data_IF_229254417263
#
_entry.id   IF_229254417263
#
_cell.length_a   1.000
_cell.length_b   1.000
_cell.length_c   1.000
_cell.angle_alpha   90.00
_cell.angle_beta   90.00
_cell.angle_gamma   90.00
#
_symmetry.space_group_name_H-M   'P 1'
#
loop_
_entity.id
_entity.type
_entity.pdbx_description
1 polymer ?
#
# COMPACT_ATOMS: atom_id res chain seq x y z
N UNK A 1 5.09 -28.18 20.17
CA UNK A 1 5.74 -26.77 21.13
C UNK A 1 5.27 -25.45 20.02
N UNK A 2 6.01 -25.25 19.16
CA UNK A 2 6.65 -24.02 18.13
C UNK A 2 5.56 -23.40 17.41
N UNK A 3 3.74 -24.31 16.87
CA UNK A 3 2.46 -23.81 16.88
C UNK A 3 2.11 -22.92 17.93
N UNK A 4 1.77 -23.36 18.95
CA UNK A 4 1.22 -22.85 20.74
C UNK A 4 2.20 -21.65 20.76
N UNK A 5 3.72 -21.52 20.81
CA UNK A 5 4.18 -20.18 20.73
C UNK A 5 3.82 -19.24 19.40
N UNK A 6 3.73 -19.98 18.42
CA UNK A 6 3.18 -18.72 17.50
C UNK A 6 1.60 -17.90 17.65
N UNK A 7 0.78 -19.19 18.31
CA UNK A 7 -0.35 -18.31 18.75
C UNK A 7 -0.63 -17.45 19.77
N UNK A 8 0.38 -17.93 20.93
CA UNK A 8 0.77 -16.85 21.52
C UNK A 8 1.60 -15.81 21.43
N UNK A 9 2.64 -15.75 20.26
CA UNK A 9 3.14 -14.62 20.03
C UNK A 9 2.20 -13.54 19.40
N UNK A 10 1.23 -13.93 18.83
CA UNK A 10 0.27 -13.78 17.86
C UNK A 10 -0.84 -12.77 18.76
N UNK A 11 -1.46 -13.34 19.82
CA UNK A 11 -2.33 -13.20 20.89
C UNK A 11 -0.71 -11.70 21.63
N UNK A 12 0.08 -12.24 22.38
CA UNK A 12 0.38 -11.34 22.69
C UNK A 12 0.92 -9.81 21.87
N UNK A 13 1.67 -10.03 20.61
CA UNK A 13 1.99 -8.75 19.46
C UNK A 13 0.51 -7.77 19.24
N UNK A 14 -0.81 -8.20 19.41
CA UNK A 14 -2.24 -7.57 19.08
C UNK A 14 -2.84 -7.24 19.76
N UNK A 15 -2.67 -7.81 21.27
CA UNK A 15 -3.38 -7.13 22.94
C UNK A 15 -2.89 -5.77 23.36
N UNK A 16 -1.68 -4.98 22.68
CA UNK A 16 -1.36 -3.55 22.83
C UNK A 16 -2.53 -2.55 21.68
N UNK A 17 -2.89 -3.27 20.32
CA UNK A 17 -3.90 -2.73 19.62
C UNK A 17 -5.13 -2.78 19.68
N UNK A 18 -5.48 -4.10 20.15
CA UNK A 18 -7.18 -4.55 20.12
C UNK A 18 -7.55 -4.41 21.28
N UNK A 19 -8.60 -4.50 21.67
CA UNK A 19 -9.61 -4.16 22.57
C UNK A 19 -10.82 -4.82 23.04
N UNK A 20 -11.78 -4.49 21.62
CA UNK A 20 -13.11 -5.32 21.45
C UNK A 20 -13.43 -5.90 20.31
N UNK A 21 -12.20 -6.43 19.45
CA UNK A 21 -12.12 -6.90 18.48
C UNK A 21 -10.69 -7.53 18.68
N UNK A 22 -11.29 -9.09 19.02
CA UNK A 22 -10.16 -10.48 19.31
C UNK A 22 -10.31 -11.26 18.37
N UNK A 23 -9.45 -11.77 17.72
CA UNK A 23 -8.67 -12.49 17.00
C UNK A 23 -8.09 -13.79 17.25
N UNK A 24 -8.53 -14.78 18.13
CA UNK A 24 -7.92 -15.92 18.51
C UNK A 24 -7.38 -17.36 17.00
N UNK A 25 -6.63 -17.19 17.40
CA UNK A 25 -6.17 -17.71 16.12
C UNK A 25 -5.61 -19.72 16.54
N UNK A 26 -6.47 -20.72 15.87
CA UNK A 26 -6.01 -21.80 15.70
C UNK A 26 -5.67 -22.68 15.18
N UNK A 27 -3.76 -23.50 15.59
CA UNK A 27 -3.42 -24.09 14.50
C UNK A 27 -2.85 -23.46 13.21
N UNK A 28 -1.97 -22.01 13.82
CA UNK A 28 -1.21 -21.17 12.83
C UNK A 28 0.01 -21.46 12.16
N UNK A 29 -0.07 -22.24 10.80
CA UNK A 29 1.14 -22.22 10.05
C UNK A 29 1.88 -20.75 9.55
N UNK A 30 3.00 -21.16 9.34
CA UNK A 30 4.31 -19.71 8.95
C UNK A 30 4.73 -20.53 7.53
N UNK A 31 4.97 -19.68 6.47
CA UNK A 31 5.78 -19.85 5.19
C UNK A 31 6.32 -18.48 4.95
N UNK A 32 7.69 -18.70 4.70
CA UNK A 32 8.41 -17.45 4.24
C UNK A 32 8.62 -17.80 2.52
N UNK A 33 8.37 -16.88 1.98
CA UNK A 33 8.04 -16.81 0.35
C UNK A 33 9.85 -16.56 -0.17
N UNK A 34 10.45 -16.02 0.53
CA UNK A 34 12.19 -15.86 0.41
C UNK A 34 12.77 -16.64 1.21
N UNK A 35 12.45 -17.54 1.08
CA UNK A 35 13.15 -19.00 1.64
C UNK A 35 13.61 -19.30 3.27
N UNK A 36 13.88 -18.19 3.43
CA UNK A 36 14.13 -18.11 5.34
C UNK A 36 13.40 -16.82 5.97
N UNK A 37 13.37 -17.24 7.31
CA UNK A 37 13.03 -16.06 8.46
C UNK A 37 14.19 -15.06 8.65
N UNK A 38 14.19 -13.62 8.72
CA UNK A 38 14.98 -12.99 9.10
C UNK A 38 15.36 -13.06 10.45
N UNK A 39 16.64 -13.37 10.65
CA UNK A 39 17.77 -13.54 11.86
C UNK A 39 17.18 -12.47 12.79
N UNK A 40 16.87 -13.31 13.98
CA UNK A 40 15.93 -11.92 15.01
C UNK A 40 17.28 -11.69 15.75
N UNK A 41 18.23 -11.45 14.91
CA UNK A 41 19.42 -10.50 15.48
C UNK A 41 19.61 -9.62 13.94
N UNK A 42 19.18 -8.94 13.08
CA UNK A 42 19.36 -8.35 11.79
C UNK A 42 20.60 -9.05 10.79
N UNK A 43 20.97 -10.21 10.87
CA UNK A 43 22.35 -10.61 10.56
C UNK A 43 21.75 -12.14 9.77
N UNK A 44 21.35 -12.46 8.79
CA UNK A 44 20.80 -13.41 8.17
C UNK A 44 20.89 -13.17 6.76
N UNK A 45 21.54 -14.03 5.83
CA UNK A 45 21.61 -13.61 4.89
C UNK A 45 20.55 -13.23 3.89
N UNK A 46 19.33 -12.98 3.96
CA UNK A 46 18.08 -11.83 3.75
C UNK A 46 17.80 -11.01 4.71
N UNK A 47 18.09 -10.69 5.76
CA UNK A 47 18.12 -9.13 6.63
C UNK A 47 18.36 -7.72 5.94
N UNK A 48 19.67 -8.14 5.08
CA UNK A 48 20.09 -6.82 4.70
C UNK A 48 19.29 -5.93 3.91
N UNK A 49 18.34 -6.91 3.10
CA UNK A 49 17.79 -6.20 1.77
C UNK A 49 16.49 -5.11 2.31
N UNK A 50 16.22 -5.06 3.09
CA UNK A 50 14.82 -4.78 4.06
C UNK A 50 15.05 -4.11 5.24
N UNK A 51 15.96 -4.27 5.64
CA UNK A 51 16.26 -3.81 7.48
C UNK A 51 17.33 -2.54 7.24
N UNK A 52 18.01 -2.38 6.18
CA UNK A 52 19.64 -0.71 5.90
C UNK A 52 18.59 0.26 6.31
N UNK A 53 16.99 0.48 6.42
CA UNK A 53 16.29 1.78 6.43
C UNK A 53 16.50 2.50 7.90
N UNK A 54 16.79 3.46 8.56
CA UNK A 54 16.88 3.72 9.51
C UNK A 54 14.79 4.67 9.74
N UNK A 55 14.17 3.83 10.51
CA UNK A 55 12.99 3.88 10.98
C UNK A 55 13.15 4.88 11.80
N UNK A 56 12.06 6.03 11.67
CA UNK A 56 11.78 7.50 12.40
C UNK A 56 10.88 6.80 13.52
N UNK A 57 10.28 5.86 13.49
CA UNK A 57 9.62 5.24 14.29
C UNK A 57 10.97 4.40 15.68
N UNK A 58 10.32 4.42 16.79
CA UNK A 58 10.57 2.91 17.29
C UNK A 58 10.55 1.74 16.83
N UNK A 59 11.28 0.62 17.40
CA UNK A 59 10.75 -0.74 16.97
C UNK A 59 9.81 -1.57 17.29
N UNK A 60 8.33 -0.71 18.45
CA UNK A 60 7.41 -1.22 19.11
C UNK A 60 6.63 -1.24 18.37
N UNK A 61 6.52 0.98 18.23
CA UNK A 61 5.64 1.53 17.21
C UNK A 61 5.45 0.70 15.86
N UNK A 62 6.37 0.17 15.52
CA UNK A 62 7.04 -0.33 14.13
C UNK A 62 6.12 -1.42 14.03
N UNK A 63 6.32 -2.58 15.07
CA UNK A 63 5.59 -3.59 15.14
C UNK A 63 4.34 -3.66 15.46
N UNK A 64 3.81 -2.78 16.31
CA UNK A 64 2.41 -2.29 16.12
C UNK A 64 1.55 -1.66 15.24
N UNK A 65 2.19 -1.40 13.91
CA UNK A 65 1.64 -0.51 12.76
C UNK A 65 1.68 -1.71 11.74
N UNK A 66 2.45 -2.50 11.97
CA UNK A 66 2.21 -3.67 11.15
C UNK A 66 1.53 -4.66 11.87
N UNK A 67 1.10 -5.11 12.66
CA UNK A 67 0.20 -6.08 13.09
C UNK A 67 -1.11 -5.14 13.17
N UNK A 68 -1.18 -4.11 12.93
CA UNK A 68 -2.45 -3.25 12.69
C UNK A 68 -2.87 -3.70 11.54
N UNK A 69 -2.19 -3.54 10.19
CA UNK A 69 -2.18 -3.70 9.05
C UNK A 69 -2.77 -5.53 8.87
N UNK A 70 -2.19 -6.39 9.13
CA UNK A 70 -2.38 -7.97 9.56
C UNK A 70 -3.38 -7.86 10.03
N UNK A 71 -3.82 -7.32 11.21
CA UNK A 71 -5.16 -7.79 11.86
C UNK A 71 -6.49 -7.62 11.56
N UNK A 72 -5.86 -5.91 10.52
CA UNK A 72 -6.88 -5.10 9.77
C UNK A 72 -7.17 -6.33 8.39
N UNK A 73 -6.15 -6.99 7.59
CA UNK A 73 -6.48 -8.29 6.53
C UNK A 73 -7.12 -9.19 7.21
N UNK A 74 -6.64 -9.61 8.46
CA UNK A 74 -7.15 -11.25 8.72
C UNK A 74 -8.65 -10.98 9.23
N UNK A 75 -8.80 -10.10 9.96
CA UNK A 75 -10.29 -9.44 9.86
C UNK A 75 -11.32 -9.19 9.09
N UNK A 76 -11.05 -8.56 8.04
CA UNK A 76 -11.57 -8.35 6.90
C UNK A 76 -11.85 -9.55 6.06
N UNK A 77 -11.10 -10.81 6.18
CA UNK A 77 -11.15 -11.66 5.69
C UNK A 77 -11.87 -12.60 6.12
N UNK A 78 -11.67 -12.66 7.40
CA UNK A 78 -13.12 -13.52 8.45
C UNK A 78 -14.45 -13.06 8.32
N UNK A 79 -14.50 -12.00 8.74
CA UNK A 79 -16.09 -11.26 9.01
C UNK A 79 -16.69 -10.41 7.97
N UNK A 80 -15.78 -9.78 7.10
CA UNK A 80 -16.00 -9.29 5.64
C UNK A 80 -16.45 -10.16 4.62
N UNK A 81 -16.84 -10.96 4.82
CA UNK A 81 -17.72 -11.76 3.54
C UNK A 81 -16.77 -12.14 2.46
N UNK A 82 -15.63 -12.63 2.71
CA UNK A 82 -15.11 -12.96 1.31
C UNK A 82 -15.72 -13.64 0.40
N UNK A 83 -15.10 -13.77 -0.78
CA UNK A 83 -15.72 -14.64 -1.85
C UNK A 83 -17.40 -14.37 -1.90
N UNK A 84 -18.10 -13.69 -0.81
CA UNK A 84 -19.78 -14.42 -1.16
C UNK A 84 -20.50 -13.36 -1.99
N UNK A 85 -19.33 -12.32 -3.08
CA UNK A 85 -20.19 -11.73 -4.17
C UNK A 85 -19.92 -12.46 -5.21
N UNK A 86 -19.36 -14.16 -5.26
CA UNK A 86 -19.02 -14.27 -6.48
C UNK A 86 -20.58 -14.97 -7.40
N UNK A 87 -20.36 -14.41 -8.28
CA UNK A 87 -21.73 -15.20 -9.21
C UNK A 87 -22.89 -13.97 -9.11
N UNK A 88 -22.90 -13.29 -8.05
CA UNK A 88 -24.24 -11.94 -8.00
C UNK A 88 -24.21 -10.76 -8.85
N UNK A 89 -25.53 -10.29 -9.16
CA UNK A 89 -25.70 -9.29 -9.74
C UNK A 89 -24.42 -8.38 -8.96
N UNK A 90 -24.62 -6.81 -9.90
CA UNK A 90 -23.83 -5.60 -9.72
C UNK A 90 -24.69 -4.74 -7.94
N UNK A 91 -25.64 -5.19 -7.76
CA UNK A 91 -26.55 -4.29 -6.22
C UNK A 91 -25.97 -5.72 -5.36
N UNK A 92 -25.89 -6.83 -5.34
CA UNK A 92 -25.84 -7.73 -4.82
C UNK A 92 -24.05 -7.94 -4.10
N UNK A 93 -23.17 -7.87 -5.23
CA UNK A 93 -21.83 -7.62 -5.37
C UNK A 93 -21.20 -6.12 -4.39
N UNK A 94 -21.68 -5.19 -4.68
CA UNK A 94 -21.81 -3.42 -4.13
C UNK A 94 -21.61 -3.82 -2.59
N UNK A 95 -23.58 -4.71 -2.04
CA UNK A 95 -23.49 -4.65 -0.97
C UNK A 95 -22.48 -5.85 0.22
N UNK A 96 -21.70 -6.75 -0.78
CA UNK A 96 -20.99 -7.42 0.11
C UNK A 96 -19.70 -6.67 0.20
N UNK A 97 -19.31 -5.76 -0.99
CA UNK A 97 -18.12 -4.62 -1.05
C UNK A 97 -17.92 -3.94 -0.20
N UNK A 98 -19.46 -3.19 0.27
CA UNK A 98 -19.41 -1.86 1.47
C UNK A 98 -19.76 -3.01 2.90
N UNK A 99 -20.39 -3.77 3.03
CA UNK A 99 -20.14 -5.00 4.02
C UNK A 99 -18.19 -5.04 4.54
N UNK A 100 -17.30 -5.45 3.77
CA UNK A 100 -16.54 -5.46 3.87
C UNK A 100 -15.18 -4.79 4.13
N UNK A 101 -15.89 -3.12 3.27
CA UNK A 101 -15.34 -1.85 3.79
C UNK A 101 -15.45 -1.48 5.25
N UNK A 102 -16.49 -1.70 6.01
CA UNK A 102 -17.22 -1.48 6.96
C UNK A 102 -16.43 -2.49 8.22
N UNK A 103 -15.85 -3.99 7.69
CA UNK A 103 -15.15 -4.40 8.62
C UNK A 103 -13.50 -3.92 8.57
N UNK A 104 -13.47 -3.84 7.36
CA UNK A 104 -11.75 -3.09 7.34
C UNK A 104 -11.73 -1.51 8.19
N UNK A 105 -12.86 -0.72 7.65
CA UNK A 105 -12.55 0.02 8.81
C UNK A 105 -12.41 0.24 10.50
N UNK A 106 -13.03 -1.00 10.83
CA UNK A 106 -13.80 -0.80 12.28
C UNK A 106 -12.16 -1.65 12.71
N UNK A 107 -11.50 -2.91 12.22
CA UNK A 107 -10.65 -3.25 12.84
C UNK A 107 -9.52 -2.70 12.75
N UNK A 108 -9.37 -1.49 11.47
CA UNK A 108 -8.11 -0.56 11.23
C UNK A 108 -8.28 0.77 12.49
N UNK A 109 -9.58 1.00 12.33
CA UNK A 109 -9.72 2.22 13.46
C UNK A 109 -9.72 1.57 14.73
N UNK A 110 -9.79 0.64 15.16
CA UNK A 110 -9.82 -0.02 16.86
C UNK A 110 -8.32 -0.21 16.56
N UNK A 111 -7.84 -1.25 16.32
CA UNK A 111 -6.38 -0.90 16.40
C UNK A 111 -5.36 0.34 16.52
N UNK A 112 -5.37 1.26 15.47
CA UNK A 112 -4.86 2.49 15.95
C UNK A 112 -5.31 3.62 16.96
N UNK A 113 -6.44 3.22 17.47
CA UNK A 113 -7.13 3.83 18.62
C UNK A 113 -6.46 3.40 19.79
N UNK A 114 -6.35 2.08 19.91
CA UNK A 114 -5.40 1.15 20.67
C UNK A 114 -4.22 1.75 20.82
N UNK A 115 -3.64 1.46 19.51
CA UNK A 115 -2.14 2.07 19.30
C UNK A 115 -1.63 3.07 19.62
N UNK A 116 -2.49 4.25 19.65
CA UNK A 116 -2.71 5.66 20.23
C UNK A 116 -2.36 6.29 21.10
N UNK A 117 -2.28 4.74 22.39
CA UNK A 117 -2.03 4.94 24.07
C UNK A 117 -0.67 4.29 24.23
N UNK A 118 0.21 4.39 23.37
CA UNK A 118 1.51 3.64 23.31
C UNK A 118 2.70 4.86 22.51
N UNK A 119 1.76 5.81 21.79
CA UNK A 119 2.45 7.41 21.28
C UNK A 119 2.84 8.00 22.52
N UNK A 120 3.79 8.67 22.12
CA UNK A 120 4.06 10.10 23.13
C UNK A 120 3.28 10.75 23.31
N UNK A 121 2.98 11.94 24.72
CA UNK A 121 1.72 12.16 24.91
C UNK A 121 1.37 13.07 23.58
N UNK A 122 2.63 14.20 23.19
CA UNK A 122 2.45 14.82 22.01
C UNK A 122 2.42 14.67 20.59
N UNK A 123 2.81 13.28 20.57
CA UNK A 123 2.43 12.88 19.03
C UNK A 123 0.73 11.95 18.47
N UNK A 124 0.57 12.46 17.18
CA UNK A 124 -0.64 12.03 16.52
C UNK A 124 0.11 11.13 15.29
N UNK A 125 -1.11 10.18 14.85
CA UNK A 125 -1.43 9.27 13.71
C UNK A 125 -2.50 10.39 13.20
N UNK A 126 -2.05 11.35 12.13
CA UNK A 126 -2.72 12.04 11.33
C UNK A 126 -3.35 11.18 9.31
N UNK A 127 -4.46 10.57 10.01
CA UNK A 127 -4.64 9.76 8.26
C UNK A 127 -5.12 11.14 7.19
N UNK A 128 -4.37 10.84 6.10
CA UNK A 128 -4.45 11.98 5.29
C UNK A 128 -5.53 12.30 4.29
N UNK A 129 -5.78 12.91 3.97
CA UNK A 129 -6.89 13.84 2.89
C UNK A 129 -6.52 12.68 1.75
N UNK A 130 -6.94 11.31 1.86
CA UNK A 130 -6.87 10.39 0.87
C UNK A 130 -7.98 10.89 -0.50
N UNK A 131 -7.91 9.28 -1.33
CA UNK A 131 -9.02 8.88 -2.08
C UNK A 131 -10.16 8.69 -1.87
N UNK A 132 -9.98 7.95 -0.50
CA UNK A 132 -10.86 7.60 -0.16
C UNK A 132 -12.03 8.08 0.87
N UNK A 133 -11.75 9.32 0.83
CA UNK A 133 -12.50 10.09 1.66
C UNK A 133 -12.62 11.55 1.05
N UNK A 134 -12.77 11.75 -0.75
CA UNK A 134 -13.61 12.42 -1.31
C UNK A 134 -14.47 12.00 -1.99
N UNK A 135 -15.45 13.00 -2.17
CA UNK A 135 -16.44 12.85 -2.98
C UNK A 135 -17.05 12.14 -4.23
N UNK A 136 -17.14 11.12 -4.83
CA UNK A 136 -16.96 10.43 -6.16
C UNK A 136 -17.93 11.02 -7.03
N UNK A 137 -17.80 10.74 -8.59
CA UNK A 137 -18.21 11.99 -9.39
C UNK A 137 -20.35 11.09 -8.86
N UNK A 138 -20.81 12.45 -8.47
CA UNK A 138 -22.34 12.72 -8.14
C UNK A 138 -22.48 12.46 -6.51
N UNK A 139 -21.15 12.28 -5.47
CA UNK A 139 -21.36 12.63 -4.40
C UNK A 139 -20.98 14.60 -4.33
N UNK A 140 -22.02 14.75 -2.95
CA UNK A 140 -21.67 16.31 -2.56
C UNK A 140 -20.39 16.07 -1.42
N UNK A 141 -20.06 17.30 -1.34
CA UNK A 141 -18.33 17.28 0.00
C UNK A 141 -18.42 16.50 0.75
N UNK A 142 -20.01 16.81 1.27
CA UNK A 142 -20.18 15.61 2.52
C UNK A 142 -20.78 14.45 2.88
N UNK A 143 -20.62 13.84 1.34
CA UNK A 143 -21.03 12.56 1.13
C UNK A 143 -19.91 11.54 0.66
N UNK A 144 -18.90 12.30 0.45
CA UNK A 144 -17.56 11.69 -0.57
C UNK A 144 -16.26 11.92 1.16
N UNK A 145 -16.58 12.64 2.34
CA UNK A 145 -16.62 12.67 3.66
C UNK A 145 -17.35 11.99 4.30
N UNK A 146 -18.19 11.26 4.49
CA UNK A 146 -18.81 10.51 5.32
C UNK A 146 -18.72 10.38 6.68
N UNK A 147 -18.65 10.94 7.54
CA UNK A 147 -17.75 10.18 8.52
C UNK A 147 -18.20 9.01 9.46
N UNK A 148 -19.34 8.72 9.16
CA UNK A 148 -20.12 7.64 9.43
C UNK A 148 -19.62 5.84 8.69
N UNK A 149 -18.43 6.01 8.29
CA UNK A 149 -17.62 4.89 7.83
C UNK A 149 -16.77 4.43 8.86
N UNK A 150 -16.62 5.14 10.21
CA UNK A 150 -16.66 4.73 11.20
C UNK A 150 -15.20 4.63 11.93
N UNK A 151 -14.27 5.58 10.87
CA UNK A 151 -12.67 5.64 10.84
C UNK A 151 -12.34 7.34 11.56
N UNK A 152 -11.05 6.99 12.87
CA UNK A 152 -10.93 8.65 13.18
C UNK A 152 -10.23 9.24 12.24
N UNK A 153 -10.08 10.64 11.78
CA UNK A 153 -8.64 11.10 11.22
C UNK A 153 -7.89 11.56 11.91
N UNK A 154 -7.82 11.71 13.27
CA UNK A 154 -6.54 11.69 14.44
C UNK A 154 -6.45 10.52 15.03
N UNK A 155 -5.39 9.95 15.58
CA UNK A 155 -5.00 9.17 16.40
C UNK A 155 -4.26 9.47 17.51
N UNK A 156 -4.76 9.78 18.54
CA UNK A 156 -3.60 10.93 19.26
C UNK A 156 -4.11 10.72 21.01
N UNK A 157 -3.59 10.95 22.32
CA UNK A 157 -4.05 11.07 23.53
C UNK A 157 -5.23 12.36 23.45
N UNK A 158 -6.09 11.95 24.09
CA UNK A 158 -7.50 12.93 23.74
C UNK A 158 -7.49 14.26 23.64
N UNK A 159 -6.47 15.10 24.72
CA UNK A 159 -6.34 16.26 24.05
C UNK A 159 -5.87 16.94 23.07
N UNK A 160 -4.74 16.02 22.48
CA UNK A 160 -4.00 16.06 20.86
C UNK A 160 -5.25 15.91 20.22
N UNK A 161 -5.93 14.98 20.03
CA UNK A 161 -6.68 14.40 19.09
C UNK A 161 -7.95 15.98 19.71
N UNK A 162 -8.48 16.24 20.26
CA UNK A 162 -9.81 17.06 20.11
C UNK A 162 -8.53 18.98 19.95
N UNK A 163 -7.66 18.75 19.57
CA UNK A 163 -7.18 20.25 19.29
C UNK A 163 -6.91 19.90 17.98
N UNK A 164 -6.08 18.68 17.38
CA UNK A 164 -5.46 18.55 15.70
C UNK A 164 -7.39 18.27 15.49
N UNK A 165 -8.48 17.99 15.48
CA UNK A 165 -9.83 17.67 15.49
C UNK A 165 -9.71 19.13 14.55
N UNK A 166 -10.02 19.85 15.74
CA UNK A 166 -10.21 21.49 15.25
C UNK A 166 -9.65 21.79 14.29
N UNK A 167 -8.26 21.97 14.18
CA UNK A 167 -7.14 22.19 13.28
C UNK A 167 -8.02 21.82 12.02
N UNK A 168 -7.96 20.47 11.95
CA UNK A 168 -8.01 19.96 10.70
C UNK A 168 -9.65 19.91 10.12
N UNK A 169 -10.88 20.10 11.04
CA UNK A 169 -11.63 20.52 10.50
C UNK A 169 -11.76 22.07 9.73
N UNK A 170 -10.92 23.07 10.56
CA UNK A 170 -10.54 24.83 10.02
C UNK A 170 -9.15 24.02 8.29
N UNK A 171 -8.48 23.23 8.95
CA UNK A 171 -8.01 23.17 7.25
C UNK A 171 -8.62 22.58 6.09
N UNK A 172 -10.14 22.07 6.36
CA UNK A 172 -10.90 21.48 5.02
C UNK A 172 -12.19 22.66 4.87
N UNK A 173 -12.06 23.67 5.86
CA UNK A 173 -13.39 24.28 5.20
C UNK A 173 -13.13 25.84 5.30
N UNK A 174 -12.41 26.02 5.89
CA UNK A 174 -11.75 27.71 5.78
C UNK A 174 -10.66 27.79 4.97
N UNK A 175 -10.87 28.67 3.87
CA UNK A 175 -10.03 28.88 2.28
C UNK A 175 -8.77 29.86 2.98
N UNK A 176 -8.97 30.56 4.37
CA UNK A 176 -7.44 31.18 4.86
C UNK A 176 -6.91 30.26 5.53
N UNK A 177 -7.31 29.64 5.95
CA UNK A 177 -6.83 28.28 7.16
C UNK A 177 -5.82 27.35 6.76
N UNK A 178 -4.37 28.05 5.89
CA UNK A 178 -3.30 27.15 4.89
C UNK A 178 -2.72 26.20 6.10
N UNK A 179 -2.02 25.19 5.49
CA UNK A 179 -1.06 24.32 5.91
C UNK A 179 0.02 24.91 6.34
N UNK A 180 0.43 26.22 6.52
CA UNK A 180 1.45 26.49 6.79
C UNK A 180 0.62 27.47 8.19
N UNK A 181 -0.23 27.97 8.40
CA UNK A 181 -0.83 28.29 9.62
C UNK A 181 -1.48 26.75 10.34
N UNK A 182 -1.67 25.66 10.08
CA UNK A 182 -1.67 24.94 10.42
C UNK A 182 -0.41 23.64 11.01
N UNK A 183 0.79 24.65 10.11
CA UNK A 183 2.26 24.12 10.79
C UNK A 183 2.21 24.83 11.98
N UNK A 184 2.10 26.17 11.93
CA UNK A 184 2.69 27.15 13.01
C UNK A 184 1.88 27.05 14.11
N UNK A 185 0.45 26.24 13.99
CA UNK A 185 -0.36 25.80 14.90
C UNK A 185 0.12 24.43 15.97
N UNK A 186 0.72 23.30 14.94
CA UNK A 186 1.24 22.27 15.99
C UNK A 186 2.17 22.85 16.42
N UNK A 187 3.34 23.33 15.88
CA UNK A 187 4.55 24.00 16.16
C UNK A 187 4.55 24.93 17.76
N UNK A 188 3.58 25.57 17.51
CA UNK A 188 3.24 26.38 19.38
C UNK A 188 2.77 25.51 20.23
N UNK A 189 2.44 24.39 19.90
CA UNK A 189 1.94 23.29 21.23
C UNK A 189 2.53 22.29 21.23
N UNK A 190 4.05 22.34 20.45
CA UNK A 190 5.06 21.20 20.45
C UNK A 190 3.97 19.44 20.07
N UNK A 191 3.40 19.79 19.07
CA UNK A 191 2.79 18.57 18.36
C UNK A 191 3.54 17.91 17.33
N UNK A 192 4.07 16.62 17.48
CA UNK A 192 4.21 15.81 16.37
C UNK A 192 3.40 15.58 15.52
N UNK A 193 3.01 15.34 14.20
CA UNK A 193 2.58 15.01 13.48
C UNK A 193 2.77 13.51 12.40
N UNK A 194 2.37 12.98 12.76
CA UNK A 194 3.06 11.35 11.66
C UNK A 194 1.75 11.74 10.59
N UNK A 195 2.00 11.79 9.41
CA UNK A 195 0.72 11.47 8.24
C UNK A 195 0.65 10.34 8.21
N UNK A 196 -0.52 9.41 7.96
CA UNK A 196 -0.69 7.66 7.52
C UNK A 196 -1.62 8.44 6.06
N UNK A 197 -1.50 7.62 4.99
CA UNK A 197 -2.20 6.57 4.22
C UNK A 197 -2.66 5.52 4.55
N UNK A 198 -4.04 5.41 4.13
CA UNK A 198 -4.36 4.28 4.54
C UNK A 198 -5.29 3.06 3.63
N UNK A 199 -4.80 2.13 2.82
CA UNK A 199 -6.24 1.20 2.32
C UNK A 199 -6.40 0.20 3.01
N UNK A 200 -7.72 0.63 3.50
CA UNK A 200 -8.14 -0.80 4.41
C UNK A 200 -8.85 -2.13 3.64
N UNK A 201 -8.54 -1.67 2.56
CA UNK A 201 -9.29 -2.78 1.24
C UNK A 201 -9.33 -2.75 0.07
N UNK A 202 -8.01 -2.64 -0.61
CA UNK A 202 -7.09 -2.26 -1.78
C UNK A 202 -7.94 -2.72 -2.76
N UNK A 203 -8.41 -4.08 -3.31
CA UNK A 203 -9.46 -4.43 -4.13
C UNK A 203 -10.61 -5.35 -3.47
N UNK A 204 -11.29 -4.23 -3.12
CA UNK A 204 -12.67 -4.96 -2.63
C UNK A 204 -13.51 -5.98 -3.86
N UNK A 205 -13.28 -5.85 -5.28
CA UNK A 205 -13.76 -6.60 -6.17
C UNK A 205 -13.38 -7.81 -6.14
N UNK A 206 -12.20 -8.10 -5.77
CA UNK A 206 -11.08 -8.88 -6.23
C UNK A 206 -11.45 -9.98 -4.74
N UNK A 207 -11.87 -9.04 -3.40
CA UNK A 207 -11.81 -9.64 -2.55
C UNK A 207 -13.35 -10.37 -1.99
N UNK A 208 -14.23 -9.71 -2.58
CA UNK A 208 -15.94 -10.14 -2.62
C UNK A 208 -15.74 -11.13 -3.62
N UNK A 209 -15.03 -11.62 -4.78
CA UNK A 209 -14.86 -12.87 -5.77
C UNK A 209 -14.16 -14.20 -5.01
N UNK A 210 -13.62 -13.82 -3.87
CA UNK A 210 -12.34 -14.62 -3.16
C UNK A 210 -11.42 -15.10 -3.97
N UNK A 211 -10.77 -13.89 -4.76
CA UNK A 211 -9.59 -14.03 -5.31
C UNK A 211 -8.58 -14.64 -4.47
N UNK A 212 -7.61 -15.35 -4.76
CA UNK A 212 -6.75 -15.77 -4.06
C UNK A 212 -5.26 -14.44 -3.66
N UNK A 213 -5.03 -13.68 -4.64
CA UNK A 213 -4.00 -13.13 -4.39
C UNK A 213 -4.74 -11.30 -5.08
N UNK A 214 -4.21 -10.72 -3.91
CA UNK A 214 -4.26 -8.89 -4.08
C UNK A 214 -3.99 -8.24 -2.35
N UNK A 215 -3.03 -6.93 -2.35
CA UNK A 215 -2.92 -6.66 -0.81
C UNK A 215 -4.68 -6.53 -0.65
N UNK A 216 -4.52 -6.89 1.08
CA UNK A 216 -5.92 -6.78 1.62
C UNK A 216 -6.01 -5.43 2.56
N UNK A 217 -4.46 -5.38 3.05
CA UNK A 217 -4.59 -3.92 3.78
C UNK A 217 -3.35 -3.30 3.96
N UNK A 218 -3.28 -1.66 3.63
CA UNK A 218 -2.05 -1.07 3.39
C UNK A 218 -2.20 0.46 3.94
N UNK A 219 -1.15 0.31 4.75
CA UNK A 219 -0.91 1.16 5.93
C UNK A 219 0.81 2.20 5.77
N UNK A 220 0.90 3.52 4.88
CA UNK A 220 1.91 3.65 5.12
C UNK A 220 1.92 4.97 6.09
N UNK A 221 3.21 5.15 6.71
CA UNK A 221 3.36 6.55 7.61
C UNK A 221 4.33 7.19 7.19
N UNK A 222 4.27 7.78 7.52
CA UNK A 222 4.99 9.60 6.98
C UNK A 222 5.13 10.29 8.24
N UNK A 223 6.43 10.59 8.47
CA UNK A 223 7.22 11.68 9.53
C UNK A 223 6.80 12.82 9.65
N UNK A 224 5.60 13.64 8.50
CA UNK A 224 4.88 14.85 8.31
C UNK A 224 3.47 14.25 7.85
N UNK A 225 2.43 15.15 7.76
CA UNK A 225 1.21 14.93 7.19
C UNK A 225 1.57 15.32 5.87
N UNK A 226 0.10 14.36 4.98
CA UNK A 226 0.61 15.01 3.24
C UNK A 226 -0.17 15.71 2.91
N UNK A 227 0.82 16.98 2.41
CA UNK A 227 -0.17 17.83 2.15
C UNK A 227 -0.84 17.71 0.44
N UNK A 228 -1.55 17.96 0.28
CA UNK A 228 -2.51 17.22 -0.77
C UNK A 228 -3.10 18.76 -1.40
N UNK A 229 -2.80 19.50 -2.27
CA UNK A 229 -3.47 20.55 -2.89
C UNK A 229 -4.68 20.53 -3.81
N UNK A 230 -5.42 19.51 -3.85
CA UNK A 230 -6.23 19.29 -5.21
C UNK A 230 -6.52 17.81 -4.97
N UNK A 231 -7.89 18.06 -5.51
CA UNK A 231 -8.47 16.72 -5.96
C UNK A 231 -7.89 15.70 -6.48
N UNK A 232 -7.59 14.62 -6.82
CA UNK A 232 -6.64 13.54 -6.98
C UNK A 232 -7.57 11.73 -7.44
N UNK A 233 -7.95 11.71 -8.52
CA UNK A 233 -8.01 10.27 -8.75
C UNK A 233 -6.48 9.26 -8.05
N UNK A 234 -7.14 8.26 -7.35
CA UNK A 234 -5.95 7.76 -6.31
C UNK A 234 -5.12 6.64 -6.87
N UNK A 235 -4.74 7.00 -7.67
CA UNK A 235 -4.33 5.95 -8.95
C UNK A 235 -3.83 7.42 -9.82
N UNK A 236 -2.28 7.14 -9.98
CA UNK A 236 -0.93 7.93 -10.35
C UNK A 236 -0.05 7.08 -11.02
N UNK A 237 0.89 7.21 -12.25
CA UNK A 237 1.20 6.85 -13.53
C UNK A 237 2.73 6.73 -12.92
N UNK A 238 2.99 5.88 -12.83
CA UNK A 238 3.95 5.22 -11.71
C UNK A 238 5.20 4.23 -12.89
N UNK A 239 6.26 4.41 -12.95
CA UNK A 239 7.48 3.78 -13.65
C UNK A 239 8.41 3.09 -12.05
N UNK A 240 8.16 1.72 -11.78
CA UNK A 240 9.55 1.61 -11.13
C UNK A 240 10.15 0.68 -11.59
N UNK A 241 11.62 0.87 -11.22
CA UNK A 241 12.51 -0.03 -11.84
C UNK A 241 13.74 -0.36 -10.87
N UNK A 242 14.28 -1.58 -11.12
CA UNK A 242 15.87 -1.93 -10.24
C UNK A 242 16.59 -0.74 -10.58
N UNK A 243 17.03 -0.41 -9.02
CA UNK A 243 17.91 0.70 -8.91
C UNK A 243 18.81 0.71 -9.80
N UNK A 244 20.16 -0.13 -10.51
CA UNK A 244 20.80 -0.77 -10.99
C UNK A 244 20.38 0.34 -12.47
N UNK A 245 19.07 0.25 -12.88
CA UNK A 245 18.79 1.18 -13.92
C UNK A 245 18.81 2.66 -13.70
N UNK A 246 18.46 2.40 -13.02
CA UNK A 246 18.37 4.33 -12.58
C UNK A 246 19.53 4.71 -12.36
N UNK A 247 20.36 4.42 -11.61
CA UNK A 247 21.79 4.54 -11.66
C UNK A 247 22.42 5.19 -12.70
N UNK A 248 22.30 3.63 -13.96
CA UNK A 248 23.19 3.77 -14.68
C UNK A 248 22.70 4.83 -15.53
N UNK A 249 20.88 5.07 -16.11
CA UNK A 249 20.51 6.10 -16.91
C UNK A 249 21.22 7.14 -15.98
N UNK A 250 21.27 7.52 -14.81
CA UNK A 250 21.59 8.68 -14.51
C UNK A 250 23.20 9.56 -14.32
N UNK A 251 23.99 8.18 -14.22
CA UNK A 251 25.35 8.12 -15.07
C UNK A 251 25.46 8.93 -16.36
N UNK A 252 24.62 8.42 -17.17
CA UNK A 252 24.16 8.60 -18.41
C UNK A 252 23.48 10.54 -18.93
N UNK A 253 23.41 10.57 -17.71
CA UNK A 253 22.42 12.17 -17.59
C UNK A 253 21.10 11.93 -18.35
N UNK A 254 20.58 10.47 -18.51
CA UNK A 254 19.18 10.72 -18.44
C UNK A 254 18.40 10.71 -17.38
N UNK A 255 17.34 11.03 -17.19
CA UNK A 255 16.21 11.24 -16.13
C UNK A 255 15.63 10.14 -16.69
N UNK A 256 15.52 8.97 -15.88
CA UNK A 256 14.29 7.85 -16.41
C UNK A 256 12.99 8.31 -14.87
N UNK A 257 12.09 8.64 -15.92
CA UNK A 257 10.42 8.68 -15.16
C UNK A 257 9.44 7.82 -15.82
N UNK A 258 8.11 8.18 -15.20
CA UNK A 258 6.82 7.49 -15.98
C UNK A 258 6.55 8.45 -17.32
N UNK A 259 6.90 9.56 -17.46
CA UNK A 259 6.94 10.00 -19.01
C UNK A 259 8.32 9.65 -19.67
N UNK A 260 8.89 8.93 -19.56
CA UNK A 260 9.87 8.47 -20.75
C UNK A 260 10.00 7.69 -21.30
N UNK A 261 9.52 7.94 -22.60
CA UNK A 261 9.38 6.75 -23.65
C UNK A 261 10.12 5.46 -23.54
N UNK A 262 9.38 4.21 -23.50
CA UNK A 262 9.60 3.14 -23.24
C UNK A 262 10.93 1.94 -24.18
N UNK A 263 10.86 2.89 -25.09
CA UNK A 263 11.70 2.64 -26.23
C UNK A 263 13.64 3.26 -25.44
N UNK A 264 13.55 4.08 -24.61
CA UNK A 264 14.60 4.80 -24.01
C UNK A 264 14.56 4.61 -22.81
N UNK A 265 13.51 3.46 -22.26
CA UNK A 265 13.69 2.77 -20.88
C UNK A 265 14.51 1.57 -20.91
N UNK A 266 13.99 0.95 -22.41
CA UNK A 266 14.70 -0.22 -22.63
C UNK A 266 15.91 -0.59 -22.71
N UNK A 267 16.57 0.94 -23.39
CA UNK A 267 17.69 1.53 -23.86
C UNK A 267 18.68 1.71 -22.38
N UNK A 268 17.88 2.24 -21.18
CA UNK A 268 18.46 2.16 -19.80
C UNK A 268 18.53 0.75 -19.46
N UNK A 269 17.91 0.07 -19.43
CA UNK A 269 17.64 -1.19 -19.23
C UNK A 269 18.58 -1.78 -19.71
N UNK A 270 18.99 -2.15 -20.66
CA UNK A 270 20.15 -2.82 -21.36
C UNK A 270 21.27 -2.09 -21.58
N UNK A 271 21.79 -1.16 -20.54
CA UNK A 271 22.65 -0.47 -20.79
C UNK A 271 23.03 -1.18 -19.00
N UNK A 272 22.21 -0.92 -18.22
CA UNK A 272 22.38 -2.08 -16.74
C UNK A 272 22.64 -3.43 -16.96
N UNK A 273 22.44 -3.83 -17.88
CA UNK A 273 22.14 -5.32 -18.49
C UNK A 273 22.07 -5.65 -20.29
N UNK A 274 23.51 -5.32 -20.54
CA UNK A 274 23.82 -5.52 -21.74
C UNK A 274 23.63 -6.80 -22.93
N UNK A 275 23.25 -7.70 -21.91
CA UNK A 275 23.02 -8.89 -22.49
C UNK A 275 21.40 -9.20 -22.53
N UNK A 276 20.97 -8.78 -21.98
CA UNK A 276 19.31 -8.84 -21.84
C UNK A 276 18.56 -8.76 -22.63
N UNK A 277 17.58 -9.83 -22.99
CA UNK A 277 16.63 -10.00 -24.14
C UNK A 277 15.69 -8.95 -23.66
N UNK A 278 15.37 -8.67 -24.59
CA UNK A 278 13.83 -7.62 -24.47
C UNK A 278 12.70 -8.72 -23.95
N UNK A 279 12.53 -9.27 -24.29
CA UNK A 279 11.36 -10.56 -23.84
C UNK A 279 11.45 -10.79 -22.57
N UNK A 280 13.15 -10.65 -21.88
CA UNK A 280 13.37 -11.31 -20.55
C UNK A 280 13.17 -9.84 -19.63
N UNK A 281 12.58 -8.76 -20.14
CA UNK A 281 11.92 -7.85 -19.63
C UNK A 281 10.41 -8.31 -19.39
N UNK A 282 9.81 -8.39 -17.66
CA UNK A 282 8.44 -8.25 -18.00
C UNK A 282 7.67 -7.38 -17.11
N UNK A 283 6.80 -6.60 -17.39
CA UNK A 283 6.09 -5.61 -17.39
C UNK A 283 4.67 -5.75 -16.96
N UNK A 284 4.49 -5.63 -15.32
CA UNK A 284 3.55 -5.71 -14.63
C UNK A 284 2.75 -4.00 -15.04
N UNK A 285 1.69 -4.11 -15.82
CA UNK A 285 1.21 -2.89 -16.31
C UNK A 285 -0.33 -2.66 -16.28
N UNK A 286 -1.20 -3.71 -15.38
CA UNK A 286 -2.41 -4.03 -15.57
C UNK A 286 -2.73 -4.36 -16.63
N UNK A 287 -2.87 -5.23 -17.35
CA UNK A 287 -3.19 -6.20 -18.80
C UNK A 287 -4.89 -6.48 -19.24
N UNK A 288 -5.24 -6.19 -18.06
CA UNK A 288 -6.69 -6.40 -18.30
C UNK A 288 -7.68 -5.21 -19.26
N UNK A 289 -8.14 -6.28 -19.88
CA UNK A 289 -9.04 -5.31 -21.45
C UNK A 289 -9.75 -3.76 -20.87
N UNK A 290 -10.38 -3.80 -20.24
CA UNK A 290 -10.75 -2.62 -19.38
C UNK A 290 -10.22 -1.54 -18.94
N UNK A 291 -9.03 -1.81 -19.34
CA UNK A 291 -7.84 -0.53 -19.04
C UNK A 291 -7.21 -0.13 -20.43
N UNK A 292 -7.55 -1.25 -21.52
CA UNK A 292 -6.98 -0.41 -22.25
C UNK A 292 -6.88 0.55 -23.29
N UNK A 293 -8.25 1.32 -22.84
CA UNK A 293 -8.67 3.00 -23.48
C UNK A 293 -7.89 3.79 -22.47
N UNK A 294 -7.70 3.34 -21.18
CA UNK A 294 -6.15 4.30 -20.15
C UNK A 294 -5.13 4.55 -20.70
N UNK A 295 -4.59 3.42 -20.73
CA UNK A 295 -3.24 2.73 -20.80
C UNK A 295 -2.56 2.14 -21.96
N UNK A 296 -3.55 1.56 -22.73
CA UNK A 296 -3.03 0.73 -24.01
C UNK A 296 -2.15 1.17 -24.77
N UNK A 297 -1.45 2.62 -24.94
CA UNK A 297 -0.43 3.35 -25.03
C UNK A 297 0.88 2.81 -25.00
N UNK A 298 0.41 2.68 -23.54
CA UNK A 298 2.17 2.11 -22.71
C UNK A 298 2.22 0.74 -23.23
N UNK A 299 1.27 -0.53 -23.01
CA UNK A 299 1.01 -1.81 -24.01
C UNK A 299 2.01 -1.65 -25.06
N UNK A 300 1.17 -0.97 -25.97
CA UNK A 300 1.86 -0.57 -27.23
C UNK A 300 3.48 -0.13 -27.32
N UNK A 301 3.79 0.51 -26.68
CA UNK A 301 5.27 1.03 -26.64
C UNK A 301 6.30 -0.19 -25.91
N UNK A 302 5.70 -0.88 -24.65
CA UNK A 302 6.52 -1.83 -24.66
C UNK A 302 6.78 -3.09 -25.43
N UNK A 303 5.80 -3.51 -26.35
CA UNK A 303 5.30 -4.34 -27.05
C UNK A 303 6.60 -4.12 -28.19
N UNK A 304 6.23 -3.21 -28.53
CA UNK A 304 7.16 -2.27 -29.69
C UNK A 304 8.83 -2.72 -29.20
N UNK A 305 8.98 -2.21 -28.06
CA UNK A 305 10.61 -1.94 -27.58
C UNK A 305 10.58 -3.84 -27.26
N UNK A 306 10.10 -4.87 -27.20
CA UNK A 306 10.10 -5.91 -27.03
C UNK A 306 10.00 -6.79 -25.94
N UNK A 307 9.26 -6.16 -25.11
CA UNK A 307 8.69 -6.27 -23.39
C UNK A 307 7.66 -7.17 -23.11
N UNK A 308 7.74 -8.15 -22.58
CA UNK A 308 6.76 -9.31 -22.51
C UNK A 308 6.00 -8.16 -21.38
N UNK A 309 4.15 -8.20 -21.97
CA UNK A 309 3.80 -7.63 -21.26
C UNK A 309 2.93 -9.44 -20.13
N UNK A 310 3.12 -8.77 -18.96
CA UNK A 310 2.38 -9.83 -17.90
C UNK A 310 1.26 -9.83 -17.87
N UNK A 311 0.57 -11.15 -17.89
CA UNK A 311 -0.73 -11.15 -18.21
C UNK A 311 -1.23 -12.33 -17.08
N UNK A 312 -2.55 -12.76 -17.00
CA UNK A 312 -3.04 -13.55 -15.79
C UNK A 312 -2.84 -14.97 -16.37
N UNK A 313 -1.89 -15.37 -16.67
CA UNK A 313 -1.26 -16.74 -17.08
C UNK A 313 0.09 -16.91 -16.82
N UNK A 314 1.22 -15.83 -16.80
CA UNK A 314 2.27 -15.29 -15.76
C UNK A 314 1.98 -16.02 -14.07
N UNK A 315 3.73 -16.23 -13.99
CA UNK A 315 3.46 -16.54 -12.57
C UNK A 315 4.88 -15.30 -11.60
N UNK A 316 4.45 -14.48 -10.86
CA UNK A 316 5.48 -13.47 -10.77
C UNK A 316 6.75 -14.41 -9.82
N UNK A 317 8.14 -13.67 -10.16
CA UNK A 317 9.34 -14.45 -9.90
C UNK A 317 9.28 -15.18 -8.26
N UNK A 318 7.97 -14.46 -7.22
CA UNK A 318 7.65 -14.25 -5.75
C UNK A 318 6.99 -16.08 -5.64
N UNK A 319 6.12 -16.52 -7.03
CA UNK A 319 5.36 -17.62 -6.96
C UNK A 319 3.90 -17.04 -7.30
N UNK A 320 3.86 -15.89 -6.87
CA UNK A 320 2.18 -15.15 -6.78
C UNK A 320 1.57 -14.93 -8.29
N UNK A 321 0.63 -15.66 -8.24
CA UNK A 321 -0.20 -15.19 -9.46
C UNK A 321 -0.57 -13.69 -9.87
N UNK A 322 -0.05 -13.04 -10.55
CA UNK A 322 -0.16 -11.24 -10.85
C UNK A 322 -1.87 -11.16 -11.29
N UNK A 323 -2.20 -10.13 -10.64
CA UNK A 323 -3.37 -9.25 -11.09
C UNK A 323 -3.39 -8.04 -12.02
N UNK A 324 -4.34 -8.58 -13.09
CA UNK A 324 -4.29 -7.82 -14.28
C UNK A 324 -5.82 -6.90 -14.36
N UNK A 325 -5.85 -7.14 -13.62
CA UNK A 325 -8.02 -6.46 -13.70
C UNK A 325 -8.23 -5.51 -12.92
N UNK A 326 -7.58 -5.05 -11.74
CA UNK A 326 -7.40 -4.34 -10.66
C UNK A 326 -6.96 -4.33 -9.90
N UNK A 327 -6.25 -3.37 -9.67
CA UNK A 327 -5.18 -2.51 -8.52
C UNK A 327 -5.06 -1.52 -8.24
N UNK A 328 -4.46 -1.15 -7.11
CA UNK A 328 -4.15 0.39 -6.57
C UNK A 328 -2.51 0.38 -6.28
N UNK A 329 -2.34 -0.95 -6.18
CA UNK A 329 -0.63 -0.66 -5.31
C UNK A 329 -0.55 -2.41 -6.10
N UNK A 330 0.69 -2.00 -6.96
CA UNK A 330 1.44 -2.91 -7.80
C UNK A 330 2.54 -3.87 -6.13
N UNK A 331 2.88 -4.84 -7.75
CA UNK A 331 3.71 -5.99 -6.66
C UNK A 331 4.89 -4.99 -6.79
N UNK A 332 5.33 -4.31 -6.52
CA UNK A 332 6.36 -3.30 -6.63
C UNK A 332 7.93 -4.23 -5.77
N UNK A 333 7.71 -5.02 -4.98
CA UNK A 333 8.10 -5.89 -4.32
C UNK A 333 8.77 -6.85 -4.85
N UNK A 334 8.23 -6.96 -6.00
CA UNK A 334 8.86 -8.07 -6.47
C UNK A 334 9.95 -7.73 -7.77
N UNK A 335 10.15 -6.55 -7.88
CA UNK A 335 10.58 -5.58 -9.10
C UNK A 335 12.38 -5.96 -8.65
N UNK A 336 12.64 -7.12 -9.51
CA UNK A 336 13.82 -7.13 -9.44
C UNK A 336 14.62 -8.02 -10.30
N UNK A 337 15.96 -8.30 -10.79
CA UNK A 337 16.67 -9.18 -11.50
C UNK A 337 16.87 -10.63 -11.32
N UNK A 338 16.45 -11.54 -11.98
CA UNK A 338 16.88 -13.02 -11.41
C UNK A 338 17.81 -13.48 -13.00
N UNK A 339 18.20 -14.65 -12.37
CA UNK A 339 18.49 -15.26 -13.64
C UNK A 339 18.07 -16.61 -13.57
N UNK A 340 17.32 -17.10 -14.79
CA UNK A 340 16.77 -18.53 -14.74
C UNK A 340 18.02 -19.52 -14.97
N UNK A 341 17.29 -21.00 -14.83
CA UNK A 341 18.22 -21.93 -15.04
C UNK A 341 18.95 -22.36 -16.34
N UNK A 342 18.46 -21.43 -17.30
CA UNK A 342 19.12 -21.67 -18.45
C UNK A 342 20.69 -20.28 -18.38
N UNK A 343 20.60 -19.86 -17.28
CA UNK A 343 21.40 -18.42 -17.49
C UNK A 343 21.11 -17.40 -18.05
N UNK A 344 20.01 -17.59 -18.29
CA UNK A 344 19.08 -15.80 -18.84
C UNK A 344 19.20 -14.70 -17.88
N UNK A 345 19.55 -14.05 -17.98
CA UNK A 345 18.93 -12.58 -17.15
C UNK A 345 17.62 -11.84 -17.35
N UNK A 346 16.78 -12.31 -16.41
CA UNK A 346 15.21 -11.68 -16.51
C UNK A 346 15.15 -10.58 -15.63
N UNK A 347 14.15 -9.80 -15.84
CA UNK A 347 14.16 -8.13 -15.24
C UNK A 347 12.41 -7.94 -15.02
N UNK A 348 11.96 -8.12 -13.72
CA UNK A 348 10.29 -7.31 -13.93
C UNK A 348 10.52 -6.24 -12.85
N UNK A 349 9.00 -5.80 -13.83
CA UNK A 349 9.36 -3.57 -13.37
C UNK A 349 7.72 -3.83 -13.55
N UNK A 350 7.65 -2.57 -12.83
CA UNK A 350 6.16 -2.53 -12.63
C UNK A 350 5.84 -0.96 -13.90
N UNK A 351 4.99 -0.88 -14.08
CA UNK A 351 5.03 0.54 -15.29
C UNK A 351 2.94 0.63 -14.88
N UNK A 352 2.69 1.74 -15.19
CA UNK A 352 1.01 1.96 -15.12
C UNK A 352 0.37 2.49 -13.93
N UNK A 353 -0.59 2.64 -14.25
CA UNK A 353 -1.60 3.19 -13.10
C UNK A 353 -2.05 2.27 -12.15
N UNK A 354 -0.55 2.24 -10.80
CA UNK A 354 -0.89 1.39 -10.13
C UNK A 354 0.50 1.73 -8.71
N UNK A 355 0.27 2.93 -8.66
CA UNK A 355 -0.02 3.19 -7.34
C UNK A 355 -1.06 4.68 -7.00
N UNK A 356 -1.14 4.39 -5.49
CA UNK A 356 -1.78 5.60 -5.12
C UNK A 356 -0.77 6.54 -4.52
N UNK A 357 -1.24 8.08 -4.88
CA UNK A 357 -0.20 9.68 -4.72
C UNK A 357 0.46 9.71 -3.48
N UNK A 358 -0.30 8.38 -2.31
CA UNK A 358 0.53 8.13 -1.54
C UNK A 358 1.40 7.14 -1.18
N UNK A 359 1.76 6.15 -2.02
CA UNK A 359 1.97 5.30 -2.09
C UNK A 359 3.79 5.49 -3.09
N UNK A 360 3.90 6.82 -3.43
CA UNK A 360 4.53 7.44 -4.24
C UNK A 360 5.31 8.66 -3.41
N UNK A 361 4.66 8.99 -2.41
CA UNK A 361 5.32 9.91 -1.08
C UNK A 361 5.96 8.67 -0.23
N UNK A 362 5.57 7.60 -0.29
CA UNK A 362 6.30 6.60 0.85
C UNK A 362 7.64 6.06 0.08
#
# INVERSE_FOLDING_TARGET
MQKKNLIAQWAFDTRPILGRFHLWLEDVKEEWIHGSAPARNGKGPNASDMMDTVSFTDGRTEKMLAMTSAVTALGTRLFGRYGEGRGLDKKALNLVKKDADAISAYAMSESLWYLSRTLPENHAIMVCLGEGLMPKAGETSEMGANPLLGFGRVYARPQVAKYLEACVVKLINDPEYTWDEFRRAIVKRDITVWGAAIDTLENTSRFAKGEPTGPMSVLHLFDQPLIISDQYEGYVGCLVLPRKVVETAAFKSVLVNYFTPRDMVMAAIRDAYPEIDPGNVHVWTLTGEKRRTRIGKIWDQWAAAGAHLIDGNWTLPTGIAPFTDSGTYAPTFAVKPWIDDQGNTHLLIVDGYAASAESIQA
#
